data_IF_672978764738
#
_entry.id   IF_672978764738
#
_cell.length_a   1.000
_cell.length_b   1.000
_cell.length_c   1.000
_cell.angle_alpha   90.00
_cell.angle_beta   90.00
_cell.angle_gamma   90.00
#
_symmetry.space_group_name_H-M   'P 1'
#
loop_
_entity.id
_entity.type
_entity.pdbx_description
1 polymer ?
#
# COMPACT_ATOMS: atom_id res chain seq x y z
N UNK A 1 15.73 17.82 5.01
CA UNK A 1 15.77 17.39 5.90
C UNK A 1 15.54 16.13 6.57
N UNK A 2 15.25 14.93 5.84
CA UNK A 2 15.79 14.08 5.51
C UNK A 2 17.29 14.06 4.59
N UNK A 3 17.97 14.50 4.28
CA UNK A 3 19.24 14.40 3.66
C UNK A 3 20.46 14.68 5.04
N UNK A 4 20.09 15.18 5.93
CA UNK A 4 20.91 15.38 7.32
C UNK A 4 21.55 14.63 7.72
N UNK A 5 20.98 13.52 7.44
CA UNK A 5 21.42 11.90 8.09
C UNK A 5 21.47 11.74 9.94
N UNK A 6 20.72 13.08 10.43
CA UNK A 6 20.93 12.95 11.89
C UNK A 6 19.60 12.64 12.22
N UNK A 7 18.45 12.02 11.97
CA UNK A 7 17.02 11.63 12.15
C UNK A 7 16.95 10.14 11.93
N UNK A 8 17.03 9.44 12.64
CA UNK A 8 17.15 7.97 12.89
C UNK A 8 18.59 7.22 13.59
N UNK A 9 19.19 8.04 13.13
CA UNK A 9 20.96 7.86 14.14
C UNK A 9 20.82 7.24 15.72
N UNK A 10 19.65 8.27 16.35
CA UNK A 10 19.99 8.34 17.92
C UNK A 10 19.02 6.80 18.21
N UNK A 11 17.98 6.16 17.40
CA UNK A 11 16.90 5.31 17.75
C UNK A 11 17.79 3.86 17.13
N UNK A 12 18.81 3.81 16.38
CA UNK A 12 19.46 2.77 15.66
C UNK A 12 18.53 2.36 14.51
N UNK A 13 17.49 3.11 14.13
CA UNK A 13 16.59 2.98 12.96
C UNK A 13 16.69 2.70 11.70
N UNK A 14 18.35 3.38 11.23
CA UNK A 14 18.61 3.86 10.03
C UNK A 14 18.31 2.63 8.71
N UNK A 15 18.90 1.37 9.38
CA UNK A 15 18.49 -0.10 8.64
C UNK A 15 17.11 -0.46 8.51
N UNK A 16 16.69 -0.20 9.38
CA UNK A 16 14.78 -0.45 9.07
C UNK A 16 14.11 0.45 8.67
N UNK A 17 14.32 1.86 8.18
CA UNK A 17 13.96 3.02 7.60
C UNK A 17 14.66 2.51 6.21
N UNK A 18 15.52 2.27 6.14
CA UNK A 18 16.34 2.00 4.61
C UNK A 18 15.52 0.50 4.12
N UNK A 19 15.06 -0.29 4.92
CA UNK A 19 14.52 -1.75 4.36
C UNK A 19 13.05 -1.43 3.98
N UNK A 20 12.44 -0.07 4.44
CA UNK A 20 10.82 -0.24 4.29
C UNK A 20 11.15 0.77 3.51
N UNK A 21 11.94 1.78 3.20
CA UNK A 21 12.18 2.82 1.98
C UNK A 21 11.89 1.75 0.70
N UNK A 22 13.40 0.51 0.71
CA UNK A 22 13.49 0.01 -0.30
C UNK A 22 12.16 -0.81 -1.04
N UNK A 23 11.29 -1.58 0.03
CA UNK A 23 10.02 -2.15 -0.01
C UNK A 23 8.89 -1.36 -0.51
N UNK A 24 8.48 0.00 -0.04
CA UNK A 24 8.02 0.54 -0.59
C UNK A 24 8.42 1.10 -2.30
N UNK A 25 9.76 0.98 -2.49
CA UNK A 25 10.19 1.49 -3.97
C UNK A 25 9.86 0.46 -4.84
N UNK A 26 10.17 -1.13 -4.32
CA UNK A 26 9.74 -2.18 -4.79
C UNK A 26 7.96 -2.29 -4.94
N UNK A 27 7.17 -1.80 -4.33
CA UNK A 27 5.71 -1.86 -4.29
C UNK A 27 5.52 -0.98 -5.22
N UNK A 28 5.80 0.46 -5.35
CA UNK A 28 5.75 1.22 -6.31
C UNK A 28 6.07 1.12 -7.62
N UNK A 29 7.22 0.31 -7.95
CA UNK A 29 7.60 -0.18 -9.20
C UNK A 29 6.16 -1.37 -10.08
N UNK A 30 5.91 -2.01 -8.86
CA UNK A 30 5.10 -3.15 -8.98
C UNK A 30 3.96 -2.73 -9.24
N UNK A 31 3.71 -1.61 -8.59
CA UNK A 31 2.07 -0.91 -9.20
C UNK A 31 2.27 -0.39 -10.30
N UNK A 32 3.25 0.80 -10.78
CA UNK A 32 2.88 0.64 -12.17
C UNK A 32 3.13 -0.55 -12.90
N UNK A 33 3.70 -1.43 -13.28
CA UNK A 33 3.89 -2.35 -13.80
C UNK A 33 2.32 -3.41 -14.31
N UNK A 34 1.35 -2.86 -12.86
CA UNK A 34 0.08 -3.59 -12.59
C UNK A 34 -0.81 -2.43 -13.46
N UNK A 35 -0.49 -1.18 -13.45
CA UNK A 35 -1.54 -0.44 -13.66
C UNK A 35 -0.92 -0.38 -15.26
N UNK A 36 0.21 -0.37 -15.92
CA UNK A 36 0.46 -0.60 -17.37
C UNK A 36 -0.20 -1.62 -17.78
N UNK A 37 -0.02 -2.80 -17.01
CA UNK A 37 -0.59 -4.19 -17.81
C UNK A 37 -2.20 -4.18 -17.78
N UNK A 38 -2.89 -3.63 -16.51
CA UNK A 38 -4.53 -2.83 -17.33
C UNK A 38 -4.87 -2.35 -18.30
N UNK A 39 -3.78 -1.31 -18.37
CA UNK A 39 -3.95 -0.31 -19.27
C UNK A 39 -3.69 -1.25 -20.74
N UNK A 40 -3.15 -1.72 -21.27
CA UNK A 40 -2.77 -2.77 -21.97
C UNK A 40 -4.03 -3.69 -22.50
N UNK A 41 -4.72 -3.59 -21.67
CA UNK A 41 -6.18 -4.74 -21.75
C UNK A 41 -7.02 -4.28 -22.68
N UNK A 42 -7.34 -4.83 -23.43
CA UNK A 42 -8.82 -4.41 -24.63
C UNK A 42 -10.00 -4.11 -23.67
N UNK A 43 -10.60 -2.99 -24.32
CA UNK A 43 -11.48 -2.05 -23.14
C UNK A 43 -13.08 -3.41 -23.59
N UNK A 44 -13.73 -3.66 -22.59
CA UNK A 44 -15.11 -3.91 -22.82
C UNK A 44 -15.18 -5.66 -23.14
N UNK A 45 -13.80 -6.23 -23.47
CA UNK A 45 -13.26 -7.52 -24.15
C UNK A 45 -13.15 -8.53 -22.88
N UNK A 46 -13.78 -9.92 -22.63
CA UNK A 46 -13.09 -10.82 -21.66
C UNK A 46 -11.87 -11.03 -22.04
N UNK A 47 -10.83 -11.46 -20.75
CA UNK A 47 -10.20 -11.87 -20.91
C UNK A 47 -9.22 -12.83 -20.45
N UNK A 48 -8.39 -13.79 -20.89
CA UNK A 48 -7.79 -14.89 -20.54
C UNK A 48 -7.15 -14.94 -19.67
N UNK A 49 -7.60 -16.02 -19.03
CA UNK A 49 -6.34 -16.26 -17.64
C UNK A 49 -5.08 -16.13 -17.65
N UNK A 50 -4.83 -16.49 -18.75
CA UNK A 50 -3.29 -17.24 -18.88
C UNK A 50 -2.47 -15.49 -19.09
N UNK A 51 -3.12 -14.40 -20.02
CA UNK A 51 -2.88 -13.21 -19.92
C UNK A 51 -2.55 -12.48 -18.72
N UNK A 52 -3.65 -12.94 -18.01
CA UNK A 52 -3.66 -12.34 -16.40
C UNK A 52 -2.33 -12.73 -15.52
N UNK A 53 -2.72 -14.65 -15.59
CA UNK A 53 -1.16 -14.83 -14.47
C UNK A 53 0.32 -14.61 -15.34
N UNK A 54 0.31 -13.78 -16.37
CA UNK A 54 1.53 -13.40 -17.25
C UNK A 54 1.91 -11.72 -16.51
N UNK A 55 0.88 -11.83 -16.27
CA UNK A 55 0.75 -9.56 -15.61
C UNK A 55 0.88 -10.18 -14.15
N UNK A 56 0.28 -11.01 -13.32
CA UNK A 56 0.20 -11.01 -12.56
C UNK A 56 0.27 -12.40 -11.70
N UNK A 57 1.47 -12.72 -11.63
CA UNK A 57 1.96 -14.06 -11.23
C UNK A 57 1.17 -14.74 -9.99
N UNK A 58 0.34 -15.51 -9.70
CA UNK A 58 -0.36 -16.22 -9.18
C UNK A 58 -1.66 -15.75 -8.19
N UNK A 59 -2.00 -14.57 -9.16
CA UNK A 59 -3.40 -14.02 -9.54
C UNK A 59 -4.57 -15.18 -9.07
N UNK A 60 -4.73 -15.92 -9.35
CA UNK A 60 -5.55 -17.40 -9.56
C UNK A 60 -5.12 -18.35 -8.16
N UNK A 61 -4.29 -18.08 -7.82
CA UNK A 61 -4.09 -19.16 -6.62
C UNK A 61 -4.08 -18.67 -5.46
N UNK A 62 -4.62 -19.29 -4.26
CA UNK A 62 -4.46 -19.27 -2.97
C UNK A 62 -3.41 -18.81 -2.71
N UNK A 63 -3.17 -17.67 -1.96
CA UNK A 63 -2.14 -17.53 -1.49
C UNK A 63 -0.25 -17.18 -2.19
N UNK A 64 -1.24 -17.14 -3.62
CA UNK A 64 0.16 -16.97 -4.74
C UNK A 64 0.84 -15.63 -4.42
N UNK A 65 1.91 -15.27 -5.34
CA UNK A 65 3.06 -14.28 -5.82
C UNK A 65 2.20 -13.20 -5.30
N UNK A 66 0.89 -12.61 -6.37
CA UNK A 66 0.16 -11.27 -6.29
C UNK A 66 -0.35 -11.04 -4.80
N UNK A 67 -0.82 -12.04 -4.16
CA UNK A 67 -1.32 -11.30 -2.55
C UNK A 67 -0.16 -11.62 -1.93
N UNK A 68 0.86 -12.07 -1.82
CA UNK A 68 2.00 -12.02 -0.83
C UNK A 68 2.40 -10.20 -1.34
N UNK A 69 2.60 -9.83 -2.35
CA UNK A 69 3.24 -8.71 -2.83
C UNK A 69 1.96 -7.51 -2.43
N UNK A 70 0.86 -7.78 -1.83
CA UNK A 70 -0.44 -6.95 -1.71
C UNK A 70 0.07 -6.97 -0.22
N UNK A 71 0.38 -7.72 0.71
CA UNK A 71 1.14 -8.19 2.08
C UNK A 71 1.92 -7.05 2.09
N UNK A 72 2.94 -7.81 1.69
CA UNK A 72 4.10 -7.08 1.96
C UNK A 72 4.06 -5.37 1.42
N UNK A 73 3.53 -4.67 0.63
CA UNK A 73 3.63 -3.38 0.13
C UNK A 73 2.37 -3.14 1.86
N UNK A 74 1.08 -3.18 2.33
CA UNK A 74 0.42 -2.90 3.20
C UNK A 74 1.07 -3.05 4.44
N UNK A 75 2.16 -4.11 4.77
CA UNK A 75 3.08 -4.31 5.59
C UNK A 75 4.12 -3.05 5.73
N UNK A 76 4.62 -2.85 4.17
CA UNK A 76 5.74 -1.64 4.55
C UNK A 76 4.92 -0.70 4.66
N UNK A 77 4.10 -0.21 4.00
CA UNK A 77 3.37 1.33 4.64
C UNK A 77 2.68 1.96 6.07
N UNK A 78 2.34 0.77 6.63
CA UNK A 78 2.10 0.32 7.81
C UNK A 78 3.57 1.05 8.63
N UNK A 79 4.48 -0.05 8.44
CA UNK A 79 5.75 0.36 9.34
C UNK A 79 6.05 1.73 9.05
N UNK A 80 6.42 2.29 7.84
CA UNK A 80 6.78 4.01 7.53
C UNK A 80 5.94 4.78 8.17
N UNK A 81 4.27 4.65 8.38
CA UNK A 81 3.92 5.61 9.22
C UNK A 81 4.53 4.92 10.25
N UNK A 82 4.34 4.40 11.17
CA UNK A 82 4.80 3.98 12.76
C UNK A 82 6.07 5.05 12.47
N UNK A 83 7.35 4.52 11.48
CA UNK A 83 8.58 5.22 11.73
C UNK A 83 8.69 6.67 12.06
N UNK A 84 7.67 7.62 10.79
CA UNK A 84 7.40 8.52 10.39
C UNK A 84 6.58 9.52 11.78
N UNK A 85 6.07 8.76 12.57
CA UNK A 85 5.66 9.18 13.99
C UNK A 85 6.90 9.36 14.84
N UNK A 86 7.77 8.23 14.84
CA UNK A 86 8.78 8.47 15.53
C UNK A 86 9.77 9.17 15.21
N UNK A 87 10.08 9.52 14.22
CA UNK A 87 11.08 10.26 13.89
C UNK A 87 10.48 12.08 13.96
N UNK A 88 9.37 12.66 14.22
CA UNK A 88 8.26 13.56 14.54
C UNK A 88 8.75 13.66 15.91
N UNK A 89 8.89 12.64 16.94
CA UNK A 89 8.67 12.74 17.95
C UNK A 89 10.60 12.93 18.93
N UNK A 90 11.56 12.22 17.86
CA UNK A 90 12.81 12.60 18.26
C UNK A 90 13.19 13.91 17.50
N UNK A 91 12.45 14.34 16.53
CA UNK A 91 12.39 15.70 15.59
C UNK A 91 11.82 16.87 16.76
N UNK A 92 11.26 16.95 17.27
CA UNK A 92 10.48 17.66 18.51
C UNK A 92 11.78 17.65 19.71
N UNK A 93 12.03 16.70 20.35
CA UNK A 93 12.37 17.03 21.85
C UNK A 93 13.91 17.10 21.28
N UNK A 94 14.76 17.45 20.07
CA UNK A 94 15.95 17.76 19.82
C UNK A 94 15.72 18.98 19.52
N UNK A 95 14.69 19.54 19.10
CA UNK A 95 15.25 21.20 18.23
C UNK A 95 13.51 22.00 19.06
N UNK A 96 13.48 22.05 20.06
CA UNK A 96 12.64 22.70 20.47
C UNK A 96 12.35 24.16 20.37
N UNK A 97 13.09 24.88 19.33
CA UNK A 97 13.21 26.17 19.28
C UNK A 97 12.94 26.36 17.27
N UNK A 98 12.90 25.23 16.46
CA UNK A 98 13.31 25.05 15.15
C UNK A 98 11.40 24.67 14.57
N UNK A 99 11.71 25.53 13.63
CA UNK A 99 10.34 25.95 12.61
C UNK A 99 9.72 24.90 12.24
N UNK A 100 8.56 24.18 12.69
CA UNK A 100 7.62 23.41 12.46
C UNK A 100 7.62 22.84 10.61
N UNK A 101 7.55 23.80 10.33
CA UNK A 101 6.98 24.10 8.84
C UNK A 101 7.90 23.24 7.97
N UNK A 102 9.17 23.06 7.53
CA UNK A 102 9.63 21.90 6.90
C UNK A 102 9.21 20.73 7.26
N UNK A 103 9.61 20.17 8.34
CA UNK A 103 9.24 19.14 8.97
C UNK A 103 7.90 18.52 8.55
N UNK A 104 7.09 19.18 8.70
CA UNK A 104 5.63 19.13 8.55
C UNK A 104 5.30 19.11 7.19
N UNK A 105 6.38 19.83 6.39
CA UNK A 105 5.68 19.64 4.78
C UNK A 105 6.98 18.13 4.06
N UNK A 106 7.64 18.15 4.97
CA UNK A 106 7.94 16.73 4.83
C UNK A 106 7.49 15.33 5.03
N UNK A 107 6.65 15.49 6.30
CA UNK A 107 5.82 14.91 7.26
C UNK A 107 4.43 14.34 5.67
N UNK A 108 3.72 15.52 5.00
CA UNK A 108 2.94 15.46 4.55
C UNK A 108 3.37 14.99 2.95
N UNK A 109 4.41 15.22 2.45
CA UNK A 109 4.69 14.53 1.49
C UNK A 109 4.80 13.22 1.13
N UNK A 110 5.51 12.69 2.72
CA UNK A 110 5.48 11.35 2.89
C UNK A 110 4.40 11.00 3.18
N UNK A 111 3.16 10.83 3.80
CA UNK A 111 1.95 11.04 3.53
C UNK A 111 1.17 10.73 2.19
N UNK A 112 0.95 11.52 1.70
CA UNK A 112 0.75 12.02 0.42
C UNK A 112 1.09 10.75 -0.37
N UNK A 113 2.54 10.93 -0.31
CA UNK A 113 3.24 9.20 -1.54
C UNK A 113 2.91 7.74 -0.64
N UNK A 114 2.27 7.86 0.44
CA UNK A 114 1.56 6.60 1.05
C UNK A 114 0.56 6.57 0.30
N UNK A 115 -0.56 7.44 0.40
CA UNK A 115 -2.07 7.45 0.15
C UNK A 115 -2.42 7.03 -1.61
N UNK A 116 -0.81 7.82 -2.22
CA UNK A 116 -1.41 7.56 -3.64
C UNK A 116 -1.00 6.23 -4.37
N UNK A 117 0.02 5.50 -3.65
CA UNK A 117 0.50 4.21 -3.52
C UNK A 117 -0.79 2.99 -2.93
N UNK A 118 -1.56 3.57 -1.62
CA UNK A 118 -2.34 2.58 -1.46
C UNK A 118 -4.14 2.97 -2.36
N UNK A 119 -3.84 4.19 -2.71
CA UNK A 119 -5.15 4.44 -3.56
C UNK A 119 -4.63 3.84 -5.35
N UNK A 120 -3.57 3.72 -5.66
CA UNK A 120 -3.05 3.25 -6.88
C UNK A 120 -3.42 1.58 -6.75
N UNK A 121 -2.63 1.14 -5.76
CA UNK A 121 -3.60 -0.55 -5.44
C UNK A 121 -4.71 -0.81 -5.60
N UNK A 122 -5.91 0.16 -4.50
CA UNK A 122 -7.01 0.10 -4.93
C UNK A 122 -7.70 0.18 -6.30
N UNK A 123 -7.14 0.92 -7.12
CA UNK A 123 -7.52 0.82 -8.65
C UNK A 123 -7.59 -0.16 -9.19
N UNK A 124 -5.95 -0.65 -9.21
CA UNK A 124 -5.98 -1.72 -9.59
C UNK A 124 -6.96 -3.19 -9.10
N UNK A 125 -6.97 -3.54 -7.86
CA UNK A 125 -7.81 -4.07 -7.32
C UNK A 125 -9.09 -4.23 -8.01
N UNK A 126 -9.70 -3.01 -7.67
CA UNK A 126 -10.99 -2.70 -8.48
C UNK A 126 -11.43 -3.01 -9.83
N UNK A 127 -10.06 -2.40 -10.67
CA UNK A 127 -10.24 -2.99 -12.23
C UNK A 127 -10.55 -4.29 -12.28
N UNK A 128 -9.81 -5.00 -11.66
CA UNK A 128 -9.36 -6.45 -11.80
C UNK A 128 -10.39 -7.41 -11.17
N UNK A 129 -11.10 -6.72 -10.05
CA UNK A 129 -12.24 -7.05 -9.81
C UNK A 129 -13.34 -7.30 -11.03
N UNK A 130 -13.60 -6.05 -12.02
CA UNK A 130 -14.33 -6.09 -12.71
C UNK A 130 -14.41 -6.79 -14.23
N UNK A 131 -13.21 -7.34 -14.17
CA UNK A 131 -12.79 -7.90 -15.51
C UNK A 131 -13.50 -9.35 -15.81
N UNK A 132 -14.15 -9.22 -16.99
CA UNK A 132 -14.67 -10.52 -17.32
C UNK A 132 -13.66 -11.21 -17.87
N UNK A 133 -13.82 -12.56 -17.48
CA UNK A 133 -12.69 -13.78 -17.92
C UNK A 133 -13.10 -14.61 -18.85
N UNK A 134 -12.20 -14.78 -20.04
CA UNK A 134 -12.35 -15.58 -21.42
C UNK A 134 -11.74 -16.69 -20.89
N UNK A 135 -12.76 -18.06 -21.89
CA UNK A 135 -11.89 -18.75 -21.94
C UNK A 135 -10.08 -19.03 -22.50
N UNK A 136 -9.26 -19.95 -22.29
CA UNK A 136 -8.10 -20.26 -23.09
C UNK A 136 -8.41 -20.23 -24.28
N UNK A 137 -8.15 -19.43 -25.17
CA UNK A 137 -8.03 -19.81 -26.63
C UNK A 137 -6.86 -21.03 -26.69
N UNK A 138 -7.46 -22.65 -26.48
CA UNK A 138 -6.72 -23.72 -26.53
C UNK A 138 -6.70 -24.26 -27.91
N UNK A 139 -6.03 -24.98 -28.43
CA UNK A 139 -5.94 -25.70 -29.42
C UNK A 139 -7.22 -27.60 -29.87
N UNK A 140 -7.74 -27.50 -28.38
CA UNK A 140 -8.77 -28.55 -28.06
C UNK A 140 -10.17 -27.37 -27.55
N UNK A 141 -11.59 -27.66 -28.41
CA UNK A 141 -12.73 -27.28 -27.98
C UNK A 141 -13.10 -27.49 -27.29
N UNK A 142 -12.79 -28.61 -26.22
CA UNK A 142 -13.36 -29.19 -25.08
C UNK A 142 -12.81 -29.22 -24.22
N UNK A 143 -13.49 -28.17 -22.80
CA UNK A 143 -12.53 -28.13 -21.25
C UNK A 143 -13.25 -29.24 -21.07
N UNK A 144 -11.68 -29.67 -20.18
CA UNK A 144 -12.04 -30.96 -19.02
C UNK A 144 -13.07 -30.40 -17.74
N UNK A 145 -13.70 -31.18 -16.88
CA UNK A 145 -14.16 -30.85 -15.89
C UNK A 145 -13.08 -29.96 -14.81
N UNK A 146 -11.84 -30.26 -15.00
CA UNK A 146 -11.13 -29.81 -13.62
C UNK A 146 -10.85 -28.40 -14.56
N UNK A 147 -10.73 -28.29 -15.63
CA UNK A 147 -9.97 -26.76 -16.27
C UNK A 147 -11.72 -25.57 -15.97
N UNK A 148 -12.51 -26.15 -16.20
CA UNK A 148 -13.92 -25.56 -15.71
C UNK A 148 -13.90 -25.12 -14.54
N UNK A 149 -13.90 -26.03 -13.17
CA UNK A 149 -13.69 -26.04 -11.88
C UNK A 149 -12.29 -24.73 -11.63
N UNK A 150 -11.07 -24.80 -12.11
CA UNK A 150 -10.08 -24.03 -12.18
C UNK A 150 -10.79 -22.50 -12.75
N UNK A 151 -10.99 -22.50 -13.55
CA UNK A 151 -11.20 -21.03 -14.12
C UNK A 151 -12.47 -20.51 -13.47
N UNK A 152 -13.48 -21.30 -12.51
CA UNK A 152 -14.92 -20.82 -11.76
C UNK A 152 -14.19 -20.16 -10.89
N UNK A 153 -13.23 -21.05 -10.17
CA UNK A 153 -12.18 -20.76 -8.57
C UNK A 153 -11.60 -19.45 -8.91
N UNK A 154 -10.74 -19.09 -10.27
CA UNK A 154 -10.35 -18.08 -10.75
C UNK A 154 -10.78 -16.71 -10.84
N UNK A 155 -12.10 -16.97 -11.67
CA UNK A 155 -12.95 -15.71 -11.69
C UNK A 155 -13.61 -15.49 -10.30
N UNK A 156 -14.10 -16.42 -9.34
CA UNK A 156 -14.52 -15.81 -8.20
C UNK A 156 -13.43 -15.29 -7.37
N UNK A 157 -12.23 -15.54 -7.48
CA UNK A 157 -11.40 -15.44 -6.87
C UNK A 157 -10.67 -13.97 -7.07
N UNK A 158 -10.50 -13.03 -8.26
CA UNK A 158 -10.59 -12.52 -9.06
C UNK A 158 -11.60 -11.23 -8.82
N UNK A 159 -12.75 -11.50 -8.95
CA UNK A 159 -14.22 -10.85 -8.46
C UNK A 159 -14.22 -10.48 -6.90
N UNK A 160 -13.64 -11.18 -5.76
CA UNK A 160 -13.82 -10.70 -4.71
C UNK A 160 -12.07 -9.99 -4.59
N UNK A 161 -11.54 -9.19 -5.13
CA UNK A 161 -10.59 -8.72 -4.84
C UNK A 161 -10.81 -7.53 -5.01
N UNK A 162 -12.45 -6.79 -5.13
CA UNK A 162 -12.83 -5.88 -4.95
C UNK A 162 -13.49 -5.55 -3.56
N UNK A 163 -13.88 -7.02 -3.06
CA UNK A 163 -14.50 -6.61 -1.72
C UNK A 163 -14.08 -6.20 -0.25
N UNK A 164 -12.36 -6.59 -1.23
CA UNK A 164 -11.63 -5.63 0.64
C UNK A 164 -10.72 -4.65 0.47
N UNK A 165 -11.27 -3.85 -0.79
CA UNK A 165 -10.60 -3.17 -1.51
C UNK A 165 -11.56 -1.49 -0.38
N UNK A 166 -10.89 -1.19 1.40
CA UNK A 166 -10.80 -0.29 2.05
C UNK A 166 -10.79 0.91 1.07
N UNK A 167 -11.20 1.58 0.37
CA UNK A 167 -11.09 3.07 -0.02
C UNK A 167 -11.58 3.78 1.35
N UNK A 168 -10.46 4.55 1.84
CA UNK A 168 -10.70 4.85 2.93
C UNK A 168 -10.21 4.11 4.54
N UNK A 169 -9.53 2.95 4.43
CA UNK A 169 -8.84 2.51 5.47
C UNK A 169 -8.11 3.21 6.35
N UNK A 170 -8.48 4.80 6.47
CA UNK A 170 -8.07 5.56 7.74
C UNK A 170 -8.76 5.25 8.58
N UNK A 171 -7.73 4.51 9.66
CA UNK A 171 -7.88 5.05 11.41
C UNK A 171 -7.66 6.52 11.12
N UNK A 172 -9.07 6.90 11.85
CA UNK A 172 -9.74 8.23 11.50
C UNK A 172 -8.39 9.33 12.16
N UNK A 173 -7.82 10.19 11.45
CA UNK A 173 -6.58 10.90 12.09
C UNK A 173 -6.65 11.46 13.53
N UNK A 174 -6.29 10.97 14.27
CA UNK A 174 -6.41 11.58 16.23
C UNK A 174 -5.41 12.48 16.26
N UNK A 175 -6.12 13.83 16.77
CA UNK A 175 -5.39 14.81 16.66
C UNK A 175 -5.38 14.18 18.01
N UNK A 176 -3.91 14.24 18.98
CA UNK A 176 -3.43 14.49 20.33
C UNK A 176 -2.75 15.64 21.25
N UNK A 177 -3.46 16.39 21.50
CA UNK A 177 -2.32 17.59 21.81
C UNK A 177 -2.00 17.48 23.27
N UNK A 178 -1.08 18.15 23.11
CA UNK A 178 -0.52 17.93 24.33
C UNK A 178 0.30 19.36 24.67
N UNK A 179 -0.57 19.86 26.23
CA UNK A 179 0.17 21.02 26.84
C UNK A 179 1.31 20.82 27.68
N UNK A 180 2.10 20.84 28.09
CA UNK A 180 2.75 21.78 28.81
C UNK A 180 3.02 22.75 29.80
N UNK A 181 2.45 23.16 31.05
CA UNK A 181 2.23 24.03 32.31
C UNK A 181 3.37 24.16 32.60
N UNK A 182 3.43 25.96 33.28
CA UNK A 182 4.45 26.46 33.78
C UNK A 182 5.57 25.87 34.89
N UNK A 183 5.01 24.83 35.78
CA UNK A 183 5.53 24.38 36.54
C UNK A 183 6.45 22.76 36.05
N UNK A 184 6.34 22.72 34.66
CA UNK A 184 6.43 21.29 33.59
C UNK A 184 5.84 20.32 33.79
N UNK A 185 4.95 20.30 34.38
CA UNK A 185 3.73 19.13 34.19
C UNK A 185 3.05 19.07 32.85
N UNK A 186 3.11 18.03 32.12
CA UNK A 186 2.23 17.51 30.56
C UNK A 186 0.82 16.92 30.85
N UNK A 187 -0.32 17.53 30.45
CA UNK A 187 -1.24 17.10 30.09
C UNK A 187 -1.67 16.90 28.62
N UNK A 188 -2.25 15.16 28.48
CA UNK A 188 -2.44 14.73 26.68
C UNK A 188 -3.89 15.08 27.23
N UNK A 189 -4.34 15.58 26.63
CA UNK A 189 -5.72 15.55 25.79
C UNK A 189 -6.04 14.51 25.39
N UNK A 190 -7.48 14.33 25.76
CA UNK A 190 -8.25 12.98 24.76
C UNK A 190 -8.10 12.99 23.40
N UNK A 191 -7.51 11.93 22.64
CA UNK A 191 -7.75 11.93 21.18
C UNK A 191 -8.96 11.96 20.68
N UNK A 192 -8.78 13.00 20.07
CA UNK A 192 -10.13 14.01 18.83
C UNK A 192 -9.88 13.52 17.35
N UNK A 193 -10.90 12.83 16.77
CA UNK A 193 -11.17 12.26 15.47
C UNK A 193 -10.88 13.85 14.45
N UNK A 194 -9.98 14.42 14.15
CA UNK A 194 -9.41 15.34 13.31
C UNK A 194 -11.07 15.83 12.13
#
# INVERSE_FOLDING_TARGET
LLDQGKLGVSLGLDSAVYAIDTALGKAGRRLTRWQNALDALPDGEAVEIGTLTKAFPGIDDQGGEFRAHLELASLAVALKRRVVVLQAVEHAQNNPGNVFESFTRELKRDQQGLDELESGIAGVLLRLSALELARPNGLRPVFTPGEVDRLMRAAHRINRLGENVTVNSRATDVTIEIARNRDGSVVVFPALPA
#
